data_IF_495842853949
#
_entry.id   IF_495842853949
#
_cell.length_a   1.000
_cell.length_b   1.000
_cell.length_c   1.000
_cell.angle_alpha   90.00
_cell.angle_beta   90.00
_cell.angle_gamma   90.00
#
_symmetry.space_group_name_H-M   'P 1'
#
loop_
_entity.id
_entity.type
_entity.pdbx_description
1 polymer ?
#
# COMPACT_ATOMS: atom_id res chain seq x y z
N UNK A 1 39.61 31.01 14.25
CA UNK A 1 39.45 29.82 14.93
C UNK A 1 39.58 28.89 13.95
N UNK A 2 41.05 27.92 13.77
CA UNK A 2 41.01 27.04 13.01
C UNK A 2 40.23 25.88 13.43
N UNK A 3 39.05 26.08 12.90
CA UNK A 3 37.99 24.26 13.39
C UNK A 3 38.73 23.53 12.58
N UNK A 4 38.56 21.97 13.37
CA UNK A 4 39.16 21.09 12.45
C UNK A 4 37.67 19.74 12.07
N UNK A 5 38.09 19.13 10.92
CA UNK A 5 36.49 18.22 10.83
C UNK A 5 36.60 17.01 11.14
N UNK A 6 35.60 16.33 11.90
CA UNK A 6 35.44 15.15 12.30
C UNK A 6 35.62 14.02 11.38
N UNK A 7 36.48 13.40 11.20
CA UNK A 7 36.92 12.66 9.99
C UNK A 7 35.46 11.53 9.75
N UNK A 8 34.52 11.08 10.54
CA UNK A 8 33.38 10.00 10.39
C UNK A 8 32.24 11.47 10.21
N UNK A 9 31.73 12.51 10.54
CA UNK A 9 30.54 12.86 10.50
C UNK A 9 30.57 14.01 9.92
N UNK A 10 31.71 14.70 8.81
CA UNK A 10 32.28 15.84 8.48
C UNK A 10 31.48 17.65 9.29
N UNK A 11 31.67 17.22 10.94
CA UNK A 11 31.29 18.45 11.56
C UNK A 11 32.82 19.50 11.72
N UNK A 12 32.25 20.47 11.89
CA UNK A 12 33.64 21.36 12.46
C UNK A 12 33.76 21.27 13.88
N UNK A 13 35.26 20.89 14.57
CA UNK A 13 35.36 20.55 16.04
C UNK A 13 36.18 21.53 16.18
N UNK A 14 36.15 22.42 17.22
CA UNK A 14 37.18 23.14 18.13
C UNK A 14 38.17 22.20 18.98
N UNK A 15 39.32 22.37 18.39
CA UNK A 15 40.28 21.87 18.87
C UNK A 15 40.68 22.18 20.36
N UNK A 16 40.59 23.23 21.12
CA UNK A 16 40.35 23.72 21.93
C UNK A 16 39.50 23.03 23.21
N UNK A 17 38.00 22.69 22.23
CA UNK A 17 36.84 21.81 23.89
C UNK A 17 36.26 20.66 22.33
N UNK A 18 36.93 20.06 22.24
CA UNK A 18 36.28 19.01 21.21
C UNK A 18 35.26 17.94 22.63
N UNK A 19 34.44 17.17 21.78
CA UNK A 19 33.60 16.52 22.15
C UNK A 19 34.38 14.87 22.68
N UNK A 20 34.95 14.54 21.97
CA UNK A 20 36.06 13.73 22.20
C UNK A 20 37.41 13.28 21.11
N UNK A 21 38.59 12.33 21.61
CA UNK A 21 39.75 12.67 21.52
C UNK A 21 40.06 11.50 20.84
N UNK A 22 40.62 10.71 19.69
CA UNK A 22 41.20 9.71 19.77
C UNK A 22 42.61 9.71 19.21
N UNK A 23 43.07 8.59 19.33
CA UNK A 23 44.63 8.60 18.68
C UNK A 23 45.11 7.24 17.67
N UNK A 24 45.27 7.30 16.29
CA UNK A 24 44.79 6.21 15.39
C UNK A 24 46.70 6.51 14.39
N UNK A 25 47.14 5.55 14.33
CA UNK A 25 48.83 5.64 13.01
C UNK A 25 49.71 7.22 13.57
N UNK A 26 49.69 7.30 14.69
CA UNK A 26 50.44 8.45 14.94
C UNK A 26 49.39 9.84 15.09
N UNK A 27 48.54 9.95 14.68
CA UNK A 27 47.83 11.86 14.31
C UNK A 27 46.49 11.62 15.69
N UNK A 28 46.53 12.80 16.35
CA UNK A 28 45.34 13.10 16.87
C UNK A 28 44.24 13.70 16.39
N UNK A 29 43.27 12.91 16.46
CA UNK A 29 41.61 13.37 15.81
C UNK A 29 40.63 13.55 17.01
N UNK A 30 40.01 15.23 16.52
CA UNK A 30 38.94 15.26 17.35
C UNK A 30 38.07 15.11 16.87
N UNK A 31 36.68 14.94 17.60
CA UNK A 31 35.66 14.47 16.77
C UNK A 31 34.21 15.54 17.54
N UNK A 32 33.10 14.92 17.35
CA UNK A 32 32.12 16.32 17.35
C UNK A 32 31.21 15.35 19.38
N UNK A 33 31.71 13.92 18.73
CA UNK A 33 30.68 12.79 20.28
C UNK A 33 31.77 11.97 20.21
N UNK A 34 31.65 11.38 21.30
CA UNK A 34 31.79 9.80 21.88
C UNK A 34 31.53 8.68 20.73
N UNK A 35 30.32 8.85 20.54
CA UNK A 35 29.78 8.04 19.54
C UNK A 35 30.58 7.88 17.92
N UNK A 36 31.36 9.30 17.50
CA UNK A 36 31.84 9.29 16.51
C UNK A 36 33.37 9.07 16.48
N UNK A 37 33.82 9.07 17.65
CA UNK A 37 35.41 8.08 17.96
C UNK A 37 35.14 6.56 18.24
N UNK A 38 33.83 5.89 18.99
CA UNK A 38 33.71 4.85 18.61
C UNK A 38 33.90 3.98 17.26
N UNK A 39 32.99 4.90 16.43
CA UNK A 39 33.31 4.13 15.04
C UNK A 39 34.59 4.55 13.99
N UNK A 40 34.71 5.40 14.66
CA UNK A 40 36.79 5.45 14.15
C UNK A 40 37.51 4.45 14.47
N UNK A 41 37.37 3.84 15.89
CA UNK A 41 38.25 3.10 16.40
C UNK A 41 37.71 1.55 15.78
N UNK A 42 36.82 1.39 14.98
CA UNK A 42 36.49 0.15 14.27
C UNK A 42 37.59 -0.24 13.22
N UNK A 43 37.67 -1.54 13.05
CA UNK A 43 38.91 -2.03 11.85
C UNK A 43 38.07 -1.70 10.75
N UNK A 44 36.88 -1.73 10.09
CA UNK A 44 36.17 -0.95 9.01
C UNK A 44 36.02 0.35 8.64
N UNK A 45 35.93 1.02 9.64
CA UNK A 45 35.96 2.58 9.65
C UNK A 45 36.68 3.18 8.22
N UNK A 46 35.54 3.76 7.41
CA UNK A 46 36.51 4.89 6.11
C UNK A 46 36.69 6.11 6.69
N UNK A 47 37.23 6.66 6.99
CA UNK A 47 37.71 7.85 6.86
C UNK A 47 37.29 8.64 5.85
N UNK A 48 36.58 10.07 5.59
CA UNK A 48 36.14 11.03 4.62
C UNK A 48 37.62 11.22 4.35
N UNK A 49 38.46 11.45 3.21
CA UNK A 49 39.82 11.43 2.71
C UNK A 49 39.38 13.12 3.06
N UNK A 50 40.53 13.86 3.43
CA UNK A 50 40.76 15.43 3.36
C UNK A 50 41.12 15.50 2.38
N UNK A 51 40.46 16.38 1.68
CA UNK A 51 40.59 17.06 0.40
C UNK A 51 41.75 18.54 1.09
N UNK A 52 43.20 18.63 0.80
CA UNK A 52 44.07 19.87 1.29
C UNK A 52 43.68 20.38 -0.44
N UNK A 53 43.83 22.14 -0.14
CA UNK A 53 43.62 23.05 -1.24
C UNK A 53 45.08 22.62 -1.97
N UNK A 54 44.74 23.16 -3.01
CA UNK A 54 45.57 24.31 -4.10
C UNK A 54 45.34 23.86 -5.42
N UNK A 55 45.19 24.99 -6.30
CA UNK A 55 45.68 25.17 -7.67
C UNK A 55 45.33 24.64 -9.18
N UNK A 56 44.38 25.10 -9.81
CA UNK A 56 44.46 25.57 -10.91
C UNK A 56 44.29 24.95 -12.26
N UNK A 57 43.51 25.24 -13.13
CA UNK A 57 43.46 25.33 -15.03
C UNK A 57 42.37 24.08 -15.18
N UNK A 58 41.55 23.69 -16.35
CA UNK A 58 41.09 24.97 -17.12
C UNK A 58 40.21 24.32 -18.25
N UNK A 59 39.03 24.58 -18.84
CA UNK A 59 38.23 24.46 -19.63
C UNK A 59 38.39 23.93 -20.65
N UNK A 60 37.71 23.36 -21.39
CA UNK A 60 37.79 22.43 -23.01
C UNK A 60 38.33 21.46 -23.12
N UNK A 61 37.69 20.22 -23.17
CA UNK A 61 37.52 19.53 -24.67
C UNK A 61 37.01 17.83 -24.67
N UNK A 62 35.82 17.35 -24.59
CA UNK A 62 35.02 17.04 -26.18
C UNK A 62 34.99 15.68 -26.17
N UNK A 63 33.33 15.82 -26.28
CA UNK A 63 32.66 14.16 -26.57
C UNK A 63 32.54 12.49 -26.18
N UNK A 64 31.94 12.30 -25.92
CA UNK A 64 31.22 10.91 -26.08
C UNK A 64 31.81 9.82 -25.48
N UNK A 65 31.07 8.73 -24.66
CA UNK A 65 29.79 8.30 -24.62
C UNK A 65 29.57 7.40 -23.45
N UNK A 66 28.40 7.50 -22.80
CA UNK A 66 27.22 6.52 -22.46
C UNK A 66 27.59 6.09 -20.86
N UNK A 67 26.59 5.72 -20.49
CA UNK A 67 26.15 5.04 -19.15
C UNK A 67 25.98 5.72 -17.91
N UNK A 68 24.61 6.57 -17.51
CA UNK A 68 24.45 6.91 -16.57
C UNK A 68 23.46 5.86 -15.69
N UNK A 69 24.20 5.10 -14.77
CA UNK A 69 23.54 4.49 -13.52
C UNK A 69 23.18 5.21 -12.70
N UNK A 70 22.03 6.06 -13.04
CA UNK A 70 21.78 7.06 -11.63
C UNK A 70 21.46 6.40 -10.18
N UNK A 71 22.33 5.93 -8.95
CA UNK A 71 22.15 5.53 -7.94
C UNK A 71 22.79 6.70 -6.59
N UNK A 72 21.98 7.37 -6.67
CA UNK A 72 22.18 8.77 -5.67
C UNK A 72 21.12 8.53 -4.51
N UNK A 73 21.32 7.94 -3.60
CA UNK A 73 20.70 8.26 -2.39
C UNK A 73 20.45 9.89 -1.80
N UNK A 74 19.08 10.00 -2.08
CA UNK A 74 18.51 11.60 -1.94
C UNK A 74 18.91 12.29 -0.04
N UNK A 75 19.51 12.86 -0.22
CA UNK A 75 19.98 13.76 1.16
C UNK A 75 18.27 14.24 1.30
N UNK A 76 18.10 14.25 3.29
CA UNK A 76 16.91 14.44 3.35
C UNK A 76 16.71 15.87 3.25
N UNK A 77 16.00 16.71 2.02
CA UNK A 77 16.38 18.09 2.09
C UNK A 77 15.04 18.64 2.76
N UNK A 78 15.39 19.43 3.78
CA UNK A 78 14.24 20.10 4.56
C UNK A 78 13.21 20.77 3.94
N UNK A 79 12.06 20.20 4.15
CA UNK A 79 11.07 20.74 2.99
C UNK A 79 10.72 22.04 2.94
N UNK A 80 10.93 22.79 1.45
CA UNK A 80 10.72 24.09 1.19
C UNK A 80 9.67 24.36 1.57
N UNK A 81 9.71 25.78 1.96
CA UNK A 81 8.22 26.82 2.27
C UNK A 81 7.35 27.12 1.06
N UNK A 82 6.06 27.72 0.91
CA UNK A 82 5.29 28.10 0.16
C UNK A 82 5.65 28.71 -0.84
N UNK A 83 6.33 30.03 -0.41
CA UNK A 83 6.53 30.97 -0.85
C UNK A 83 8.15 31.25 -0.53
N UNK A 84 9.05 32.07 -1.23
CA UNK A 84 10.57 32.14 -1.37
C UNK A 84 10.92 33.21 -2.44
N UNK A 85 11.70 33.70 -1.80
CA UNK A 85 12.53 35.58 -2.39
C UNK A 85 13.64 34.93 -3.60
N UNK A 86 13.54 35.40 -4.70
CA UNK A 86 14.67 34.77 -5.78
C UNK A 86 15.41 35.72 -5.95
N UNK A 87 15.26 37.24 -5.15
CA UNK A 87 16.24 37.91 -5.06
C UNK A 87 17.62 38.03 -3.39
N UNK A 88 17.05 37.62 -2.50
CA UNK A 88 17.16 37.58 -1.57
C UNK A 88 17.53 35.53 -0.72
N UNK A 89 18.97 35.10 -0.59
CA UNK A 89 19.32 34.07 -0.55
C UNK A 89 19.10 33.99 1.55
N UNK A 90 18.18 32.24 0.93
CA UNK A 90 17.55 31.67 2.54
C UNK A 90 16.34 32.72 2.86
N UNK A 91 15.21 33.42 1.80
CA UNK A 91 14.03 34.05 2.68
C UNK A 91 13.13 33.00 2.29
N UNK A 92 11.87 32.31 3.18
CA UNK A 92 11.48 31.25 2.64
C UNK A 92 10.39 31.62 3.84
N UNK A 93 8.50 31.53 3.21
CA UNK A 93 7.31 32.09 4.04
C UNK A 93 6.51 30.97 3.32
N UNK A 94 5.50 30.68 4.43
CA UNK A 94 4.36 29.75 4.63
C UNK A 94 3.36 30.58 3.80
N UNK A 95 3.18 31.97 4.10
CA UNK A 95 2.59 32.67 3.52
C UNK A 95 2.73 33.72 2.52
N UNK A 96 1.90 34.28 1.61
CA UNK A 96 1.87 35.76 1.11
C UNK A 96 2.22 36.61 1.73
N UNK A 97 2.92 37.33 0.84
CA UNK A 97 3.35 38.90 1.68
C UNK A 97 4.68 39.30 0.90
N UNK A 98 5.18 40.32 1.26
CA UNK A 98 6.43 41.22 1.32
C UNK A 98 7.68 40.28 1.76
N UNK A 99 8.85 40.58 1.37
CA UNK A 99 9.81 39.74 2.03
C UNK A 99 10.66 41.06 2.37
N UNK A 100 10.66 40.69 3.79
CA UNK A 100 11.47 41.27 4.96
C UNK A 100 13.07 42.47 4.59
N UNK A 101 13.40 41.19 3.31
CA UNK A 101 14.73 42.17 3.87
C UNK A 101 14.65 42.71 2.37
N UNK A 102 14.07 42.98 1.09
CA UNK A 102 14.32 43.31 0.12
C UNK A 102 12.75 44.15 -0.15
N UNK A 103 12.01 43.85 0.78
CA UNK A 103 10.34 44.56 0.41
C UNK A 103 9.59 44.37 -0.62
N UNK A 104 10.46 43.03 -2.09
CA UNK A 104 9.86 42.61 -2.78
C UNK A 104 8.88 41.23 -2.74
N UNK A 105 7.65 41.26 -3.23
CA UNK A 105 6.64 40.47 -3.25
C UNK A 105 7.50 39.05 -3.38
N UNK A 106 6.62 37.98 -2.42
CA UNK A 106 7.77 36.57 -1.86
C UNK A 106 6.87 35.74 -3.64
N UNK A 107 7.77 34.89 -4.31
CA UNK A 107 6.88 34.41 -5.17
C UNK A 107 6.58 32.36 -4.84
N UNK A 108 5.61 32.05 -5.62
CA UNK A 108 5.69 30.72 -4.83
C UNK A 108 6.54 29.93 -5.33
N UNK A 109 7.17 29.05 -4.21
CA UNK A 109 7.73 27.98 -4.50
C UNK A 109 7.35 26.68 -4.88
N UNK A 110 8.29 26.56 -6.76
CA UNK A 110 7.56 25.30 -7.15
C UNK A 110 8.32 24.02 -6.84
N UNK A 111 8.80 24.22 -6.08
CA UNK A 111 9.20 22.57 -4.97
C UNK A 111 8.24 22.59 -3.57
N UNK A 112 7.53 23.58 -3.40
CA UNK A 112 6.33 23.24 -2.91
C UNK A 112 5.58 22.52 -3.19
N UNK A 113 5.25 20.51 -2.69
CA UNK A 113 4.06 20.62 -3.05
C UNK A 113 3.27 20.29 -1.75
N UNK A 114 1.83 20.79 -2.32
CA UNK A 114 0.35 20.84 -0.82
C UNK A 114 0.87 19.29 -0.47
N UNK A 115 0.38 19.02 1.19
CA UNK A 115 0.57 18.02 1.27
C UNK A 115 -0.98 17.14 1.07
N UNK A 116 -0.99 16.22 0.17
CA UNK A 116 -2.48 15.71 -0.50
C UNK A 116 -2.67 14.38 0.70
N UNK A 117 -3.58 15.49 1.44
CA UNK A 117 -4.76 14.06 1.76
C UNK A 117 -5.28 13.24 1.25
N UNK A 118 -4.84 11.96 1.30
CA UNK A 118 -5.78 10.95 0.21
C UNK A 118 -7.11 10.73 0.86
N UNK A 119 -8.25 11.27 0.76
CA UNK A 119 -9.62 10.76 1.10
C UNK A 119 -9.20 9.69 0.60
N UNK A 120 -10.90 8.99 0.86
CA UNK A 120 -10.89 7.12 0.84
C UNK A 120 -12.55 7.67 0.78
N UNK A 121 -13.47 7.08 0.25
CA UNK A 121 -14.81 6.99 -0.53
C UNK A 121 -15.14 5.52 -0.72
N UNK A 122 -16.58 5.45 -0.13
CA UNK A 122 -17.41 4.19 -0.74
C UNK A 122 -17.74 4.16 -2.12
N UNK A 123 -17.24 3.04 -2.73
CA UNK A 123 -17.47 3.26 -4.29
C UNK A 123 -19.16 3.19 -4.26
N UNK A 124 -19.93 2.51 -3.01
CA UNK A 124 -21.59 2.59 -3.25
C UNK A 124 -22.47 3.69 -2.96
N UNK A 125 -21.60 4.44 -1.90
CA UNK A 125 -21.81 5.51 -1.04
C UNK A 125 -20.90 7.16 -1.38
N UNK A 126 -20.82 7.56 -2.22
CA UNK A 126 -19.90 8.47 -2.40
C UNK A 126 -19.87 9.97 -1.59
N UNK A 127 -21.10 9.93 -0.55
CA UNK A 127 -21.19 10.84 0.17
C UNK A 127 -20.52 10.47 1.73
N UNK A 128 -19.70 9.39 1.36
CA UNK A 128 -18.62 9.09 2.37
C UNK A 128 -17.58 9.14 2.37
N UNK A 129 -16.77 9.56 2.95
CA UNK A 129 -15.27 10.55 2.51
C UNK A 129 -14.41 10.03 4.03
N UNK A 130 -13.67 10.07 4.25
CA UNK A 130 -12.70 9.60 5.63
C UNK A 130 -11.16 9.96 4.87
N UNK A 131 -10.46 10.22 5.59
CA UNK A 131 -8.68 10.75 5.71
C UNK A 131 -7.91 9.67 6.22
N UNK A 132 -8.88 7.88 6.45
CA UNK A 132 -7.95 6.51 6.73
C UNK A 132 -9.12 5.15 6.07
N UNK A 133 -8.09 4.93 5.47
CA UNK A 133 -8.45 3.61 5.01
C UNK A 133 -9.77 2.80 6.22
N UNK A 134 -10.65 1.97 5.56
CA UNK A 134 -11.29 1.36 6.60
C UNK A 134 -12.39 0.68 5.56
N UNK A 135 -13.49 0.71 6.20
CA UNK A 135 -14.69 0.07 5.99
C UNK A 135 -16.13 1.07 6.14
N UNK A 136 -16.42 1.49 4.65
CA UNK A 136 -18.36 2.17 5.14
C UNK A 136 -18.91 1.06 6.28
N UNK A 137 -19.39 2.39 6.71
CA UNK A 137 -20.18 2.13 7.93
C UNK A 137 -21.93 2.07 7.47
N UNK A 138 -22.06 2.26 6.27
CA UNK A 138 -23.20 1.63 5.45
C UNK A 138 -23.15 0.34 5.05
N UNK A 139 -22.26 0.15 4.17
CA UNK A 139 -22.32 -1.24 3.19
C UNK A 139 -21.36 -2.40 3.88
N UNK A 140 -20.19 -1.63 4.58
CA UNK A 140 -19.34 -2.43 4.60
C UNK A 140 -18.55 -2.98 3.92
N UNK A 141 -18.23 -2.22 2.60
CA UNK A 141 -17.23 -2.71 1.33
C UNK A 141 -15.74 -1.45 1.95
N UNK A 142 -14.79 -1.98 1.81
CA UNK A 142 -13.83 -0.68 2.27
C UNK A 142 -13.58 0.34 1.24
N UNK A 143 -13.37 1.20 1.92
CA UNK A 143 -13.45 2.30 1.37
C UNK A 143 -11.72 2.49 0.39
N UNK A 144 -12.21 3.18 -0.71
CA UNK A 144 -10.88 3.15 -1.93
C UNK A 144 -10.95 4.53 -1.53
N UNK A 145 -9.48 5.21 -2.32
CA UNK A 145 -8.91 6.57 -2.19
C UNK A 145 -9.52 7.10 -3.54
N UNK A 146 -9.63 8.07 -3.08
CA UNK A 146 -10.65 9.33 -3.43
C UNK A 146 -9.46 10.17 -4.10
N UNK A 147 -9.00 9.76 -5.18
CA UNK A 147 -7.93 10.23 -5.95
C UNK A 147 -7.88 10.13 -7.78
N UNK A 148 -8.26 10.33 -8.24
CA UNK A 148 -8.42 9.82 -9.92
C UNK A 148 -6.87 9.70 -10.65
N UNK A 149 -6.26 10.04 -10.24
CA UNK A 149 -4.99 9.73 -10.97
C UNK A 149 -3.55 8.58 -10.35
N UNK A 150 -3.98 7.88 -9.31
CA UNK A 150 -3.13 6.75 -8.79
C UNK A 150 -3.80 5.38 -8.60
N UNK A 151 -4.33 4.93 -9.30
CA UNK A 151 -5.31 3.73 -9.85
C UNK A 151 -4.61 2.25 -9.80
N UNK A 152 -3.71 1.92 -10.53
CA UNK A 152 -3.04 0.40 -10.89
C UNK A 152 -2.56 -0.06 -9.89
N UNK A 153 -1.86 -0.02 -9.26
CA UNK A 153 -1.39 -0.93 -8.35
C UNK A 153 -2.47 -1.34 -7.47
N UNK A 154 -3.41 -0.39 -7.12
CA UNK A 154 -4.03 -1.22 -5.77
C UNK A 154 -5.25 -1.89 -5.91
N UNK A 155 -6.08 -0.98 -7.14
CA UNK A 155 -7.20 -2.02 -8.01
C UNK A 155 -6.83 -3.29 -8.33
N UNK A 156 -5.59 -3.29 -9.07
CA UNK A 156 -5.24 -4.79 -9.13
C UNK A 156 -4.68 -5.72 -8.35
N UNK A 157 -3.80 -5.55 -7.23
CA UNK A 157 -4.14 -5.99 -5.92
C UNK A 157 -4.99 -6.70 -5.57
N UNK A 158 -5.82 -5.81 -5.02
CA UNK A 158 -7.37 -6.27 -4.59
C UNK A 158 -7.85 -7.58 -5.22
N UNK A 159 -8.21 -6.94 -6.66
CA UNK A 159 -8.61 -8.36 -7.85
C UNK A 159 -7.62 -9.59 -7.79
N UNK A 160 -6.35 -9.37 -7.87
CA UNK A 160 -5.40 -10.71 -7.50
C UNK A 160 -5.60 -11.39 -6.17
N UNK A 161 -5.65 -10.90 -5.52
CA UNK A 161 -5.79 -11.41 -3.92
C UNK A 161 -7.39 -12.06 -3.79
N UNK A 162 -8.17 -11.79 -4.02
CA UNK A 162 -9.57 -12.15 -4.55
C UNK A 162 -9.65 -13.80 -5.53
N UNK A 163 -9.09 -13.03 -6.41
CA UNK A 163 -8.84 -14.17 -7.34
C UNK A 163 -8.39 -15.34 -7.16
N UNK A 164 -7.12 -15.21 -5.91
CA UNK A 164 -6.14 -16.53 -5.65
C UNK A 164 -7.29 -17.06 -5.04
N UNK A 165 -7.76 -16.19 -3.42
CA UNK A 165 -8.59 -16.72 -2.52
C UNK A 165 -9.70 -17.85 -3.27
N UNK A 166 -10.19 -17.04 -4.60
CA UNK A 166 -11.53 -18.03 -5.15
C UNK A 166 -10.92 -19.33 -5.94
N UNK A 167 -9.73 -18.99 -6.85
CA UNK A 167 -9.08 -20.29 -7.08
C UNK A 167 -8.28 -21.77 -6.15
N UNK A 168 -8.01 -21.14 -5.20
CA UNK A 168 -7.70 -22.36 -3.90
C UNK A 168 -8.92 -22.35 -3.79
N UNK A 169 -9.89 -21.46 -3.21
CA UNK A 169 -10.74 -22.23 -2.28
C UNK A 169 -11.37 -22.77 -3.18
N UNK A 170 -11.91 -22.93 -4.54
CA UNK A 170 -12.62 -23.70 -5.78
C UNK A 170 -12.21 -25.00 -5.47
N UNK A 171 -10.68 -25.34 -6.13
CA UNK A 171 -9.66 -26.58 -5.82
C UNK A 171 -10.02 -27.34 -4.85
N UNK A 172 -10.14 -26.85 -3.32
CA UNK A 172 -10.10 -27.42 -2.31
C UNK A 172 -11.70 -27.94 -1.98
N UNK A 173 -12.25 -26.54 -2.34
CA UNK A 173 -14.28 -27.43 -1.88
C UNK A 173 -14.84 -28.04 -3.04
N UNK A 174 -14.17 -28.58 -4.65
CA UNK A 174 -14.22 -29.43 -5.78
C UNK A 174 -13.81 -30.98 -4.88
N UNK A 175 -13.34 -31.51 -4.22
CA UNK A 175 -13.11 -33.05 -3.40
C UNK A 175 -14.00 -32.87 -2.62
N UNK A 176 -14.50 -31.71 -1.62
CA UNK A 176 -15.50 -31.77 -0.92
C UNK A 176 -16.90 -31.67 -1.01
N UNK A 177 -17.19 -31.36 -1.96
CA UNK A 177 -18.10 -30.87 -2.67
C UNK A 177 -18.62 -32.76 -2.99
N UNK A 178 -17.81 -32.98 -4.08
CA UNK A 178 -17.66 -34.91 -4.57
C UNK A 178 -18.07 -35.73 -3.46
N UNK A 179 -17.00 -35.42 -2.59
CA UNK A 179 -17.46 -36.48 -0.91
C UNK A 179 -18.86 -35.97 -0.35
N UNK A 180 -19.16 -34.59 -0.75
CA UNK A 180 -20.31 -34.40 0.22
C UNK A 180 -21.65 -35.18 -0.91
N UNK A 181 -22.05 -34.97 -2.22
CA UNK A 181 -22.76 -35.74 -2.74
C UNK A 181 -22.80 -37.10 -3.04
N UNK A 182 -22.11 -37.77 -2.91
CA UNK A 182 -21.64 -39.07 -3.80
C UNK A 182 -22.37 -40.29 -2.42
N UNK A 183 -22.58 -39.59 -1.22
CA UNK A 183 -22.90 -40.42 0.01
C UNK A 183 -24.66 -40.60 -0.80
N UNK A 184 -25.05 -39.89 -1.39
CA UNK A 184 -26.35 -39.95 -1.84
C UNK A 184 -26.70 -40.51 -3.46
N UNK A 185 -25.37 -41.37 -3.66
CA UNK A 185 -25.81 -42.62 -4.90
C UNK A 185 -25.86 -43.43 -4.44
N UNK A 186 -26.79 -44.52 -4.77
CA UNK A 186 -26.24 -45.89 -4.58
C UNK A 186 -25.21 -46.26 -5.20
N UNK A 187 -24.37 -47.31 -4.64
CA UNK A 187 -23.70 -47.90 -4.68
C UNK A 187 -22.10 -47.25 -4.22
N UNK A 188 -22.34 -46.45 -3.30
CA UNK A 188 -20.80 -45.61 -2.86
C UNK A 188 -20.17 -46.67 -1.76
N UNK A 189 -18.57 -46.60 -2.30
CA UNK A 189 -18.06 -47.77 -1.85
C UNK A 189 -17.84 -47.23 -0.06
N UNK A 190 -17.77 -48.37 0.90
CA UNK A 190 -17.92 -47.73 1.95
C UNK A 190 -16.90 -46.96 2.56
N UNK A 191 -15.61 -47.13 2.26
CA UNK A 191 -14.68 -45.92 2.38
C UNK A 191 -14.98 -44.31 2.38
N UNK A 192 -15.43 -44.30 1.41
CA UNK A 192 -16.67 -42.88 1.52
C UNK A 192 -17.53 -42.55 2.49
N UNK A 193 -18.09 -43.48 2.98
CA UNK A 193 -19.22 -43.31 4.24
C UNK A 193 -18.39 -43.14 5.26
N UNK A 194 -17.25 -43.75 5.46
CA UNK A 194 -16.02 -44.03 6.37
C UNK A 194 -15.61 -42.86 7.12
N UNK A 195 -15.32 -42.95 8.45
CA UNK A 195 -14.97 -41.41 9.17
C UNK A 195 -13.42 -40.84 8.40
N UNK A 196 -13.00 -40.92 7.48
CA UNK A 196 -11.49 -41.27 6.57
C UNK A 196 -12.51 -40.26 5.72
N UNK A 197 -13.33 -39.98 5.19
CA UNK A 197 -14.31 -39.09 4.07
C UNK A 197 -14.40 -37.92 4.94
N UNK A 198 -15.18 -38.21 6.33
CA UNK A 198 -15.41 -36.84 7.22
C UNK A 198 -14.54 -36.01 7.50
N UNK A 199 -12.99 -36.92 7.88
CA UNK A 199 -11.74 -36.43 8.13
C UNK A 199 -11.01 -35.18 7.07
N UNK A 200 -11.36 -35.83 5.35
CA UNK A 200 -10.98 -35.39 4.60
C UNK A 200 -11.64 -33.87 4.66
N UNK A 201 -13.18 -34.00 4.17
CA UNK A 201 -13.88 -33.14 4.45
C UNK A 201 -13.71 -31.79 5.37
N UNK A 202 -13.57 -32.46 6.41
CA UNK A 202 -12.97 -31.14 7.45
C UNK A 202 -11.25 -30.55 7.44
N UNK A 203 -11.11 -31.10 6.80
CA UNK A 203 -9.43 -30.64 6.77
C UNK A 203 -9.21 -29.86 5.37
N UNK A 204 -10.11 -30.32 4.45
CA UNK A 204 -10.17 -29.29 3.25
C UNK A 204 -11.20 -28.08 3.44
N UNK A 205 -12.43 -28.42 4.09
CA UNK A 205 -12.96 -26.96 3.96
C UNK A 205 -12.40 -26.30 5.27
N UNK A 206 -11.66 -26.70 6.01
CA UNK A 206 -11.19 -25.85 7.20
C UNK A 206 -10.37 -24.50 6.57
N UNK A 207 -9.53 -24.83 5.54
CA UNK A 207 -8.82 -23.82 5.34
C UNK A 207 -9.87 -22.66 4.36
N UNK A 208 -10.82 -23.35 3.06
CA UNK A 208 -11.78 -22.61 2.44
C UNK A 208 -12.73 -21.84 3.53
N UNK A 209 -13.14 -22.27 4.64
CA UNK A 209 -13.87 -21.39 5.64
C UNK A 209 -13.14 -20.44 6.42
N UNK A 210 -12.00 -20.81 6.50
CA UNK A 210 -11.25 -19.65 7.60
C UNK A 210 -10.39 -19.18 6.88
N UNK A 211 -9.51 -19.67 5.83
CA UNK A 211 -8.74 -18.65 5.37
C UNK A 211 -9.37 -17.77 4.12
N UNK A 212 -10.15 -18.41 2.91
CA UNK A 212 -10.70 -17.82 2.28
C UNK A 212 -11.66 -17.14 2.40
N UNK A 213 -12.61 -17.67 3.20
CA UNK A 213 -13.80 -16.84 3.76
C UNK A 213 -13.36 -16.03 5.07
N UNK A 214 -12.19 -15.51 5.43
CA UNK A 214 -12.01 -14.58 6.52
C UNK A 214 -12.53 -13.28 6.19
N UNK A 215 -12.04 -13.01 5.12
CA UNK A 215 -12.84 -11.36 4.77
C UNK A 215 -14.25 -11.47 5.05
N UNK A 216 -15.24 -12.12 4.22
CA UNK A 216 -16.62 -12.39 5.36
C UNK A 216 -16.83 -11.88 6.67
N UNK A 217 -16.36 -13.13 7.28
CA UNK A 217 -16.32 -13.04 8.92
C UNK A 217 -15.86 -11.85 9.04
N UNK A 218 -15.24 -10.73 8.92
CA UNK A 218 -14.57 -9.83 9.77
C UNK A 218 -15.82 -8.66 9.01
N UNK A 219 -16.34 -8.52 7.36
CA UNK A 219 -17.28 -7.88 6.99
C UNK A 219 -18.68 -8.04 8.12
N UNK A 220 -18.53 -9.37 8.18
CA UNK A 220 -20.00 -9.57 9.19
C UNK A 220 -19.85 -9.33 10.30
N UNK A 221 -18.47 -9.12 11.30
CA UNK A 221 -18.27 -8.79 12.29
C UNK A 221 -18.27 -7.35 12.24
N UNK A 222 -17.96 -6.54 11.33
CA UNK A 222 -18.00 -5.24 11.03
C UNK A 222 -19.26 -4.72 11.24
N UNK A 223 -20.29 -5.36 10.34
CA UNK A 223 -21.79 -5.46 10.27
C UNK A 223 -22.53 -5.48 11.50
N UNK A 224 -22.13 -6.26 12.25
CA UNK A 224 -23.07 -6.39 13.84
C UNK A 224 -22.47 -5.27 14.45
N UNK A 225 -21.27 -4.98 15.23
CA UNK A 225 -20.64 -3.57 15.39
C UNK A 225 -21.02 -2.34 15.62
N UNK A 226 -21.79 -2.22 13.79
CA UNK A 226 -21.99 -1.00 13.79
C UNK A 226 -23.21 -0.94 13.42
N UNK A 227 -24.04 -2.55 13.55
CA UNK A 227 -25.62 -2.22 13.62
C UNK A 227 -26.27 -2.33 12.62
N UNK A 228 -25.63 -2.72 11.33
CA UNK A 228 -25.88 -2.34 9.81
C UNK A 228 -25.73 -3.47 9.48
N UNK A 229 -26.89 -4.77 9.51
CA UNK A 229 -27.15 -6.00 9.16
C UNK A 229 -27.36 -6.35 7.85
N UNK A 230 -26.03 -6.43 6.90
CA UNK A 230 -25.90 -6.69 5.34
C UNK A 230 -25.78 -7.99 5.13
N UNK A 231 -25.28 -8.07 3.74
CA UNK A 231 -25.38 -9.50 2.83
C UNK A 231 -24.17 -10.37 4.11
N UNK A 232 -23.02 -9.68 4.47
CA UNK A 232 -21.71 -10.21 4.89
C UNK A 232 -22.12 -11.03 6.15
N UNK A 233 -23.41 -10.03 7.10
CA UNK A 233 -23.76 -10.72 8.31
C UNK A 233 -24.50 -12.33 7.73
N UNK A 234 -25.78 -12.16 6.65
CA UNK A 234 -26.05 -13.59 6.40
C UNK A 234 -25.08 -14.74 6.15
N UNK A 235 -24.26 -14.53 5.30
CA UNK A 235 -23.07 -15.42 4.93
C UNK A 235 -22.30 -15.78 5.99
N UNK A 236 -21.89 -14.55 6.99
CA UNK A 236 -20.94 -15.28 8.31
C UNK A 236 -21.67 -15.89 9.21
N UNK A 237 -22.69 -15.62 9.60
CA UNK A 237 -23.53 -16.56 10.03
C UNK A 237 -24.13 -17.61 9.68
N UNK A 238 -24.70 -18.21 8.29
CA UNK A 238 -25.18 -19.79 7.83
C UNK A 238 -23.69 -20.41 7.63
N UNK A 239 -22.26 -19.76 7.02
CA UNK A 239 -21.22 -20.31 6.61
C UNK A 239 -20.81 -20.81 8.18
N UNK A 240 -20.35 -19.68 8.97
CA UNK A 240 -20.19 -20.17 10.45
C UNK A 240 -20.89 -20.94 11.04
N UNK A 241 -22.48 -21.03 10.97
CA UNK A 241 -23.15 -22.29 11.79
C UNK A 241 -22.87 -23.46 11.35
N UNK A 242 -22.78 -23.63 9.73
CA UNK A 242 -22.88 -24.67 9.54
C UNK A 242 -21.83 -25.55 9.56
N UNK A 243 -20.17 -24.94 9.47
CA UNK A 243 -18.92 -25.16 9.96
C UNK A 243 -18.93 -25.77 11.19
N UNK A 244 -18.97 -24.48 12.30
CA UNK A 244 -19.63 -24.51 13.88
C UNK A 244 -20.01 -26.24 14.27
N UNK A 245 -21.12 -26.17 13.74
CA UNK A 245 -22.16 -27.54 13.69
C UNK A 245 -21.31 -28.91 13.26
N UNK A 246 -20.85 -28.71 12.22
CA UNK A 246 -20.26 -29.96 11.30
C UNK A 246 -18.81 -30.15 12.24
N UNK A 247 -17.96 -29.04 12.72
CA UNK A 247 -16.92 -29.52 13.64
C UNK A 247 -17.38 -30.04 15.15
N UNK A 248 -18.27 -29.38 15.54
CA UNK A 248 -18.81 -30.13 16.97
C UNK A 248 -19.33 -31.48 16.60
N UNK A 249 -20.22 -31.97 15.69
CA UNK A 249 -20.44 -33.44 15.83
C UNK A 249 -19.54 -34.18 15.42
N UNK A 250 -18.14 -33.35 14.77
CA UNK A 250 -17.10 -34.37 14.31
C UNK A 250 -16.10 -34.78 15.51
N UNK A 251 -16.01 -33.49 16.49
CA UNK A 251 -15.17 -33.57 17.33
C UNK A 251 -15.53 -34.01 19.01
N UNK A 252 -17.39 -34.08 19.39
CA UNK A 252 -17.86 -34.17 20.38
C UNK A 252 -19.06 -34.92 19.82
N UNK A 253 -18.98 -36.24 19.52
CA UNK A 253 -20.14 -36.71 18.79
C UNK A 253 -20.88 -36.97 20.26
N UNK A 254 -20.43 -37.15 20.99
CA UNK A 254 -21.11 -37.58 22.64
C UNK A 254 -22.51 -36.60 22.63
N UNK A 255 -22.32 -35.34 22.54
CA UNK A 255 -22.79 -34.35 23.22
C UNK A 255 -24.48 -34.61 22.37
N UNK A 256 -24.53 -35.10 21.19
CA UNK A 256 -26.06 -35.01 20.29
C UNK A 256 -26.19 -36.61 21.33
N UNK A 257 -28.22 -36.63 21.04
CA UNK A 257 -28.62 -38.07 21.32
C UNK A 257 -28.66 -38.94 20.05
N UNK A 258 -28.48 -40.35 20.68
CA UNK A 258 -28.59 -41.33 19.82
C UNK A 258 -29.90 -41.19 18.49
N UNK A 259 -30.69 -40.45 18.68
CA UNK A 259 -32.00 -40.05 17.64
C UNK A 259 -31.74 -39.41 16.72
N UNK A 260 -30.40 -38.95 16.60
CA UNK A 260 -30.25 -37.99 15.42
C UNK A 260 -29.02 -38.45 14.60
N UNK A 261 -28.64 -39.60 14.67
CA UNK A 261 -27.76 -41.05 14.32
C UNK A 261 -28.86 -41.05 13.10
N UNK A 262 -28.55 -41.25 12.16
CA UNK A 262 -28.82 -41.64 10.36
C UNK A 262 -28.03 -43.09 10.57
N UNK A 263 -28.50 -44.63 10.57
CA UNK A 263 -27.38 -45.34 10.53
C UNK A 263 -26.19 -45.08 11.32
N UNK A 264 -26.42 -44.71 12.60
CA UNK A 264 -25.23 -44.43 13.52
C UNK A 264 -24.47 -43.62 13.22
N UNK A 265 -24.70 -42.16 12.24
CA UNK A 265 -23.69 -41.36 12.01
C UNK A 265 -24.74 -40.07 12.17
N UNK A 266 -24.47 -38.84 12.72
CA UNK A 266 -24.68 -37.76 12.22
C UNK A 266 -24.04 -37.18 11.57
N UNK A 267 -24.63 -36.21 10.35
CA UNK A 267 -24.90 -35.74 9.35
C UNK A 267 -23.77 -34.46 9.26
N UNK A 268 -23.31 -34.15 8.46
CA UNK A 268 -22.08 -32.65 8.38
C UNK A 268 -22.38 -32.38 7.21
N UNK A 269 -22.15 -30.30 7.24
CA UNK A 269 -22.28 -29.68 6.31
C UNK A 269 -21.04 -28.92 5.95
N UNK A 270 -20.16 -29.83 5.92
CA UNK A 270 -18.96 -29.28 5.84
C UNK A 270 -18.72 -28.89 3.81
N UNK A 271 -19.59 -29.63 3.09
CA UNK A 271 -19.96 -29.19 1.85
C UNK A 271 -20.44 -28.14 1.57
N UNK A 272 -21.85 -27.74 2.54
CA UNK A 272 -22.46 -26.21 2.37
C UNK A 272 -21.78 -25.40 2.27
N UNK A 273 -20.99 -25.36 3.23
CA UNK A 273 -19.95 -24.21 4.06
C UNK A 273 -19.19 -23.88 3.05
N UNK A 274 -18.04 -24.78 2.81
CA UNK A 274 -17.22 -24.75 1.72
C UNK A 274 -17.83 -24.37 0.35
N UNK A 275 -18.97 -24.47 -0.02
CA UNK A 275 -19.16 -24.03 -1.48
C UNK A 275 -20.08 -22.33 -1.41
N UNK A 276 -20.99 -22.54 -0.42
CA UNK A 276 -20.92 -20.89 -0.23
C UNK A 276 -19.97 -20.14 0.21
N UNK A 277 -18.95 -20.35 0.67
CA UNK A 277 -17.92 -19.78 0.64
C UNK A 277 -17.07 -19.34 -0.85
N UNK A 278 -17.01 -20.30 -1.84
CA UNK A 278 -16.51 -20.47 -2.92
C UNK A 278 -17.48 -19.72 -3.95
N UNK A 279 -18.85 -19.74 -3.70
CA UNK A 279 -19.79 -19.02 -4.50
C UNK A 279 -19.56 -17.40 -4.47
N UNK A 280 -19.61 -17.04 -2.68
CA UNK A 280 -19.37 -15.75 -2.55
C UNK A 280 -18.24 -15.32 -3.48
N UNK A 281 -17.30 -15.82 -3.14
CA UNK A 281 -16.17 -15.74 -3.48
C UNK A 281 -15.92 -14.65 -5.30
N UNK A 282 -16.65 -15.71 -5.45
CA UNK A 282 -16.71 -15.75 -7.22
C UNK A 282 -17.57 -14.58 -7.62
N UNK A 283 -18.77 -14.46 -6.84
CA UNK A 283 -19.10 -13.03 -7.04
C UNK A 283 -18.39 -11.42 -6.92
N UNK A 284 -17.68 -11.82 -5.58
CA UNK A 284 -17.16 -10.57 -5.13
C UNK A 284 -15.95 -10.62 -6.48
N UNK A 285 -15.33 -11.65 -7.33
CA UNK A 285 -14.36 -11.35 -8.36
C UNK A 285 -14.96 -10.96 -9.26
N UNK A 286 -16.34 -11.34 -10.25
CA UNK A 286 -17.01 -10.85 -11.01
C UNK A 286 -17.18 -9.08 -10.31
N UNK A 287 -17.71 -9.06 -9.57
CA UNK A 287 -18.09 -7.52 -9.30
C UNK A 287 -16.85 -6.49 -9.10
N UNK A 288 -15.89 -7.21 -8.69
CA UNK A 288 -14.61 -6.64 -9.00
C UNK A 288 -14.14 -6.25 -10.44
N UNK A 289 -13.72 -7.65 -10.84
CA UNK A 289 -13.67 -7.20 -12.39
C UNK A 289 -14.19 -6.87 -13.17
N UNK A 290 -15.80 -6.27 -12.87
CA UNK A 290 -16.19 -5.14 -13.65
C UNK A 290 -16.41 -4.10 -13.47
N UNK A 291 -16.23 -3.68 -12.10
CA UNK A 291 -15.66 -2.48 -11.79
C UNK A 291 -14.60 -2.37 -12.46
N UNK A 292 -13.66 -2.68 -12.21
CA UNK A 292 -11.99 -2.13 -12.70
C UNK A 292 -12.30 -2.22 -14.40
N UNK A 293 -12.62 -3.05 -15.02
CA UNK A 293 -12.68 -2.73 -16.42
C UNK A 293 -13.96 -1.33 -16.80
N UNK A 294 -14.44 -0.61 -16.26
CA UNK A 294 -15.79 0.03 -16.67
C UNK A 294 -14.64 1.67 -15.80
N UNK A 295 -13.71 1.17 -14.79
CA UNK A 295 -12.99 2.37 -14.34
C UNK A 295 -11.97 2.74 -15.78
N UNK A 296 -11.30 1.47 -15.95
CA UNK A 296 -10.03 1.88 -16.91
C UNK A 296 -10.27 2.72 -18.07
N UNK A 297 -11.99 2.48 -18.65
CA UNK A 297 -12.29 3.06 -19.96
C UNK A 297 -12.57 4.29 -19.61
N UNK A 298 -13.29 4.82 -18.24
CA UNK A 298 -13.49 6.41 -18.05
C UNK A 298 -11.90 7.43 -17.98
N UNK A 299 -10.93 5.75 -17.26
CA UNK A 299 -9.28 6.93 -17.14
C UNK A 299 -9.03 6.58 -18.18
N UNK A 300 -9.23 5.78 -19.27
CA UNK A 300 -8.81 6.12 -20.86
C UNK A 300 -9.14 7.85 -20.91
N UNK A 301 -10.33 7.88 -21.07
CA UNK A 301 -10.69 9.22 -21.75
C UNK A 301 -10.64 10.29 -20.71
N UNK A 302 -10.01 10.37 -19.57
CA UNK A 302 -9.48 11.59 -18.51
C UNK A 302 -7.60 11.60 -19.33
N UNK A 303 -7.41 10.48 -19.59
CA UNK A 303 -5.60 10.53 -19.93
C UNK A 303 -5.45 10.80 -21.02
N UNK A 304 -6.83 11.49 -21.70
CA UNK A 304 -6.64 11.99 -23.26
C UNK A 304 -6.73 13.65 -22.81
N UNK A 305 -7.42 14.19 -21.90
CA UNK A 305 -7.33 15.30 -21.74
C UNK A 305 -5.60 15.46 -21.47
N UNK A 306 -4.66 16.99 -22.47
CA UNK A 306 -3.54 17.21 -21.72
C UNK A 306 -3.49 18.31 -20.98
N UNK A 307 -2.52 17.76 -20.21
CA UNK A 307 -2.08 18.70 -18.97
C UNK A 307 -1.13 20.17 -19.73
N UNK A 308 -0.97 19.99 -20.46
CA UNK A 308 -0.36 21.16 -20.97
C UNK A 308 -0.56 21.61 -22.13
N UNK A 309 -0.63 22.17 -22.80
CA UNK A 309 -0.59 23.27 -24.11
C UNK A 309 -0.04 24.13 -24.76
N UNK A 310 0.74 24.38 -25.75
CA UNK A 310 2.09 24.77 -26.60
C UNK A 310 1.28 26.39 -27.01
N UNK A 311 1.31 27.23 -26.49
CA UNK A 311 1.14 28.76 -27.05
C UNK A 311 2.11 29.29 -27.68
N UNK A 312 1.76 30.14 -28.48
CA UNK A 312 2.80 30.81 -29.61
C UNK A 312 1.87 32.83 -28.79
N UNK A 313 2.63 33.28 -28.50
CA UNK A 313 2.76 34.58 -27.74
C UNK A 313 3.87 35.29 -28.92
N UNK A 314 3.63 36.41 -29.09
CA UNK A 314 4.65 37.42 -29.90
C UNK A 314 5.68 36.82 -30.73
N UNK A 315 5.41 35.45 -31.62
CA UNK A 315 6.14 34.40 -31.73
C UNK A 315 7.46 33.64 -31.60
N UNK A 316 7.15 33.88 -29.82
CA UNK A 316 7.85 32.89 -28.76
C UNK A 316 6.73 31.83 -28.38
N UNK A 317 7.20 30.18 -28.69
CA UNK A 317 6.74 28.90 -28.30
C UNK A 317 6.83 28.98 -26.93
N UNK A 318 5.49 28.75 -25.72
CA UNK A 318 6.00 28.36 -24.38
C UNK A 318 4.84 27.48 -24.00
N UNK A 319 5.61 26.54 -23.69
CA UNK A 319 4.48 25.46 -22.78
C UNK A 319 3.85 25.58 -21.31
N UNK A 320 2.42 25.90 -21.68
CA UNK A 320 1.82 26.27 -20.52
C UNK A 320 0.72 25.49 -19.72
N UNK A 321 0.50 24.89 -18.29
CA UNK A 321 -0.60 24.19 -18.09
C UNK A 321 -1.95 24.79 -18.65
N UNK A 322 -2.63 23.56 -19.17
CA UNK A 322 -3.94 24.14 -19.56
C UNK A 322 -5.09 25.04 -18.61
N UNK A 323 -4.77 25.05 -17.92
CA UNK A 323 -5.64 26.08 -16.43
C UNK A 323 -4.63 27.75 -17.26
N UNK A 324 -4.04 27.58 -17.59
CA UNK A 324 -3.39 29.12 -18.14
C UNK A 324 -3.80 29.27 -19.64
N UNK A 325 -4.49 28.35 -20.59
CA UNK A 325 -4.62 28.59 -21.83
C UNK A 325 -5.84 29.93 -21.57
N UNK A 326 -6.03 30.73 -22.54
CA UNK A 326 -7.20 31.80 -22.63
C UNK A 326 -7.72 31.30 -23.95
N UNK A 327 -9.34 31.94 -23.71
CA UNK A 327 -10.08 32.32 -25.32
C UNK A 327 -9.25 33.03 -25.98
N UNK A 328 -8.89 32.78 -27.40
CA UNK A 328 -8.03 33.43 -28.53
C UNK A 328 -6.50 33.38 -28.82
N UNK A 329 -5.90 32.55 -27.93
CA UNK A 329 -4.60 31.79 -28.00
C UNK A 329 -4.20 31.38 -28.92
N UNK A 330 -3.01 31.54 -29.68
CA UNK A 330 -2.65 30.05 -30.65
C UNK A 330 -1.78 29.06 -29.95
N UNK A 331 -2.55 28.11 -30.21
CA UNK A 331 -2.28 26.75 -29.74
C UNK A 331 -1.68 25.82 -30.79
N UNK A 332 -0.63 25.09 -30.69
CA UNK A 332 -0.02 24.19 -31.42
C UNK A 332 0.18 22.90 -30.79
#
# INVERSE_FOLDING_TARGET
MKTVLDPICGMEVDPENPGAVAERDGEKFYFCSEHCRQKFLQPDAKPIARHGSDADHSCCDGERRDEAQAGGAVAKRKTAKKYFCPMCDGVESDTPGSCPKCGMALDRNPLHREPQTTLYTCPMHPEIERDHPGSCPICGMALERKNIAAGDEDDSSELRDMSRRFWIGAVLSAPVFVLGMWHMLPGAPEWLQGDMSRWAQFLLSTPVVLWCGWPFFVRGGQSIVNRSLNMFTLIAMGVGASYFYSAVVMLLPNIFPPSFAAHGKIGVYFEAAAIITVLVLLGQVLELRARARTGSAIRALLDLAPASARIVRDGEERDVPLEHVEKGDKVR
#
